data_IF_083322450700
#
_entry.id   IF_083322450700
#
_cell.length_a   1.000
_cell.length_b   1.000
_cell.length_c   1.000
_cell.angle_alpha   90.00
_cell.angle_beta   90.00
_cell.angle_gamma   90.00
#
_symmetry.space_group_name_H-M   'P 1'
#
loop_
_entity.id
_entity.type
_entity.pdbx_description
1 polymer ?
#
# COMPACT_ATOMS: atom_id res chain seq x y z
N UNK A 1 -15.39 18.24 -39.48
CA UNK A 1 -14.38 17.42 -38.85
C UNK A 1 -13.28 17.72 -37.40
N UNK A 2 -13.42 19.13 -37.40
CA UNK A 2 -13.25 19.76 -36.08
C UNK A 2 -13.62 19.49 -34.69
N UNK A 3 -14.65 18.96 -34.85
CA UNK A 3 -16.21 18.34 -33.97
C UNK A 3 -15.55 17.12 -33.14
N UNK A 4 -15.19 16.66 -34.24
CA UNK A 4 -14.22 15.00 -33.82
C UNK A 4 -12.71 15.09 -33.30
N UNK A 5 -12.08 16.12 -33.57
CA UNK A 5 -10.55 16.54 -33.39
C UNK A 5 -11.11 17.27 -31.76
N UNK A 6 -12.13 18.02 -31.39
CA UNK A 6 -12.08 18.35 -29.96
C UNK A 6 -12.59 17.70 -28.82
N UNK A 7 -13.83 16.72 -29.61
CA UNK A 7 -13.99 15.28 -28.85
C UNK A 7 -13.00 14.48 -28.80
N UNK A 8 -11.72 13.95 -29.33
CA UNK A 8 -10.37 13.71 -28.88
C UNK A 8 -9.51 14.46 -27.76
N UNK A 9 -9.29 15.43 -28.36
CA UNK A 9 -8.40 16.12 -27.42
C UNK A 9 -9.27 16.32 -25.84
N UNK A 10 -10.77 16.51 -25.75
CA UNK A 10 -11.33 16.97 -24.38
C UNK A 10 -10.81 15.11 -23.71
N UNK A 11 -10.69 13.84 -24.75
CA UNK A 11 -10.91 13.01 -23.80
C UNK A 11 -9.64 12.69 -23.29
N UNK A 12 -8.51 12.92 -23.90
CA UNK A 12 -7.04 13.15 -23.96
C UNK A 12 -7.12 13.76 -22.47
N UNK A 13 -7.74 15.34 -22.61
CA UNK A 13 -7.36 15.90 -20.86
C UNK A 13 -8.15 14.95 -20.08
N UNK A 14 -9.03 14.76 -20.67
CA UNK A 14 -10.39 14.53 -19.11
C UNK A 14 -9.54 13.00 -18.74
N UNK A 15 -8.89 12.31 -19.43
CA UNK A 15 -8.10 10.92 -19.16
C UNK A 15 -6.96 11.62 -18.50
N UNK A 16 -6.15 12.40 -18.40
CA UNK A 16 -4.63 13.00 -18.36
C UNK A 16 -5.30 13.72 -16.98
N UNK A 17 -6.46 14.15 -16.38
CA UNK A 17 -6.87 14.48 -15.39
C UNK A 17 -6.87 13.17 -14.25
N UNK A 18 -8.12 12.62 -15.15
CA UNK A 18 -8.65 11.12 -14.36
C UNK A 18 -7.29 10.54 -13.62
N UNK A 19 -6.68 9.77 -14.46
CA UNK A 19 -5.19 9.22 -14.14
C UNK A 19 -4.49 9.70 -12.94
N UNK A 20 -4.28 11.37 -13.19
CA UNK A 20 -3.56 12.16 -12.33
C UNK A 20 -3.53 12.17 -11.10
N UNK A 21 -4.77 12.75 -10.94
CA UNK A 21 -5.62 13.40 -9.59
C UNK A 21 -6.21 12.49 -8.66
N UNK A 22 -6.31 11.42 -9.26
CA UNK A 22 -7.06 10.25 -8.09
C UNK A 22 -6.17 9.16 -7.93
N UNK A 23 -6.65 8.66 -6.47
CA UNK A 23 -6.33 7.34 -6.12
C UNK A 23 -7.37 6.04 -6.38
N UNK A 24 -6.38 5.21 -6.62
CA UNK A 24 -6.96 3.73 -7.37
C UNK A 24 -7.04 3.14 -6.12
N UNK A 25 -8.15 2.81 -5.44
CA UNK A 25 -8.10 1.67 -4.93
C UNK A 25 -8.24 0.35 -5.22
N UNK A 26 -7.70 -0.71 -4.82
CA UNK A 26 -7.81 -1.92 -5.05
C UNK A 26 -7.73 -2.72 -3.67
N UNK A 27 -8.79 -3.44 -3.30
CA UNK A 27 -9.16 -4.39 -2.22
C UNK A 27 -9.49 -6.04 -2.64
N UNK A 28 -8.50 -6.98 -2.04
CA UNK A 28 -8.94 -8.44 -1.98
C UNK A 28 -8.71 -9.13 -3.15
N UNK A 29 -8.65 -8.84 -4.29
CA UNK A 29 -8.39 -9.54 -5.88
C UNK A 29 -7.27 -8.97 -6.38
N UNK A 30 -5.86 -9.11 -6.55
CA UNK A 30 -4.70 -8.90 -7.12
C UNK A 30 -5.19 -9.57 -8.80
N UNK A 31 -5.94 -10.60 -9.37
CA UNK A 31 -6.19 -11.23 -10.41
C UNK A 31 -6.92 -10.13 -11.00
N UNK A 32 -8.07 -9.95 -10.79
CA UNK A 32 -9.19 -8.62 -11.25
C UNK A 32 -8.23 -7.39 -10.99
N UNK A 33 -7.39 -6.87 -10.07
CA UNK A 33 -6.61 -5.91 -10.62
C UNK A 33 -5.29 -5.92 -11.67
N UNK A 34 -5.04 -7.00 -11.73
CA UNK A 34 -4.19 -7.30 -12.81
C UNK A 34 -4.62 -7.33 -14.53
N UNK A 35 -5.80 -7.94 -14.61
CA UNK A 35 -6.71 -7.65 -15.40
C UNK A 35 -7.00 -6.34 -15.85
N UNK A 36 -7.70 -5.70 -14.85
CA UNK A 36 -7.55 -4.43 -14.85
C UNK A 36 -7.01 -3.32 -15.48
N UNK A 37 -5.74 -3.72 -14.73
CA UNK A 37 -4.24 -2.71 -15.12
C UNK A 37 -4.14 -3.05 -16.39
N UNK A 38 -3.96 -4.55 -17.15
CA UNK A 38 -3.69 -4.91 -18.06
C UNK A 38 -3.96 -4.45 -19.40
N UNK A 39 -5.63 -4.30 -19.29
CA UNK A 39 -6.71 -3.80 -19.69
C UNK A 39 -6.46 -2.18 -20.21
N UNK A 40 -5.84 -1.09 -19.64
CA UNK A 40 -5.45 0.40 -19.59
C UNK A 40 -4.53 0.29 -20.31
N UNK A 41 -4.63 1.40 -21.42
CA UNK A 41 -3.41 1.19 -22.47
C UNK A 41 -2.60 1.93 -21.76
N UNK A 42 -0.82 1.86 -22.15
CA UNK A 42 0.09 1.83 -21.68
C UNK A 42 0.31 3.14 -21.31
N UNK A 43 -0.27 3.81 -22.38
CA UNK A 43 0.18 5.78 -22.32
C UNK A 43 -0.86 6.27 -21.01
N UNK A 44 -1.48 5.82 -20.66
CA UNK A 44 -2.69 6.21 -19.49
C UNK A 44 -2.51 5.45 -18.31
N UNK A 45 -1.37 3.98 -18.51
CA UNK A 45 -0.71 3.99 -16.92
C UNK A 45 0.32 4.48 -16.90
N UNK A 46 0.88 5.17 -17.22
CA UNK A 46 2.48 6.09 -16.95
C UNK A 46 1.71 7.28 -16.60
N UNK A 47 0.00 7.52 -16.67
CA UNK A 47 -0.46 8.84 -16.43
C UNK A 47 -0.70 8.49 -14.58
N UNK A 48 -1.28 7.19 -14.62
CA UNK A 48 -1.08 7.06 -12.78
C UNK A 48 -0.35 7.26 -11.91
N UNK A 49 -1.05 8.26 -10.83
CA UNK A 49 0.22 8.66 -9.68
C UNK A 49 -0.12 7.93 -8.58
N UNK A 50 -1.26 8.02 -8.25
CA UNK A 50 -1.55 6.51 -7.16
C UNK A 50 -2.24 5.74 -6.92
N UNK A 51 -2.00 4.68 -6.44
CA UNK A 51 -2.34 2.84 -6.14
C UNK A 51 -2.70 3.27 -4.57
N UNK A 52 -3.60 2.47 -4.01
CA UNK A 52 -3.77 2.33 -2.84
C UNK A 52 -4.01 0.64 -2.82
N UNK A 53 -3.48 -0.10 -2.21
CA UNK A 53 -3.98 -1.66 -2.29
C UNK A 53 -4.63 -1.58 -0.27
N UNK A 54 -5.65 -2.26 -0.10
CA UNK A 54 -6.49 -2.72 0.89
C UNK A 54 -6.31 -4.08 0.92
N UNK A 55 -5.36 -4.33 2.42
CA UNK A 55 -5.49 -5.68 2.31
C UNK A 55 -6.32 -6.09 3.64
N UNK A 56 -7.05 -6.96 3.68
CA UNK A 56 -7.75 -7.71 4.91
C UNK A 56 -6.81 -9.19 5.60
N UNK A 57 -6.23 -8.69 6.41
CA UNK A 57 -5.08 -9.30 6.99
C UNK A 57 -5.51 -11.32 7.50
N UNK A 58 -6.29 -11.50 7.83
CA UNK A 58 -7.44 -12.96 7.76
C UNK A 58 -7.86 -13.66 6.75
N UNK A 59 -8.29 -13.31 5.16
CA UNK A 59 -8.42 -13.24 4.30
C UNK A 59 -7.87 -13.58 3.18
N UNK A 60 -7.08 -12.47 2.95
CA UNK A 60 -6.86 -12.17 1.80
C UNK A 60 -5.29 -12.02 1.28
N UNK A 61 -4.35 -11.94 2.48
CA UNK A 61 -2.83 -12.13 1.94
C UNK A 61 -2.16 -13.66 1.84
N UNK A 62 -2.69 -14.53 2.49
CA UNK A 62 -2.30 -15.70 2.35
C UNK A 62 -2.64 -16.43 0.71
N UNK A 63 -4.06 -15.83 0.10
CA UNK A 63 -4.94 -16.38 -0.69
C UNK A 63 -4.24 -15.60 -1.81
N UNK A 64 -4.13 -14.34 -1.58
CA UNK A 64 -3.50 -13.73 -3.02
C UNK A 64 -2.10 -13.34 -3.00
N UNK A 65 -1.48 -13.60 -2.56
CA UNK A 65 -0.47 -14.00 -2.17
C UNK A 65 1.13 -14.18 -3.76
N UNK A 66 0.43 -15.49 -3.91
CA UNK A 66 1.07 -15.97 -5.01
C UNK A 66 0.79 -14.76 -6.63
N UNK A 67 -0.33 -13.95 -6.44
CA UNK A 67 -0.46 -13.07 -7.54
C UNK A 67 -0.04 -11.43 -7.22
N UNK A 68 0.61 -11.30 -6.14
CA UNK A 68 0.92 -10.31 -5.30
C UNK A 68 2.33 -9.89 -6.68
N UNK A 69 3.11 -10.61 -6.67
CA UNK A 69 4.21 -10.61 -7.36
C UNK A 69 4.20 -10.26 -8.81
N UNK A 70 3.26 -11.22 -9.64
CA UNK A 70 3.02 -10.43 -10.82
C UNK A 70 2.38 -9.39 -10.72
N UNK A 71 1.79 -8.89 -10.30
CA UNK A 71 1.41 -7.32 -10.04
C UNK A 71 2.58 -6.54 -9.71
N UNK A 72 3.29 -7.01 -8.75
CA UNK A 72 4.55 -5.52 -8.93
C UNK A 72 5.04 -5.91 -9.99
N UNK A 73 5.43 -7.24 -10.37
CA UNK A 73 6.06 -6.77 -11.99
C UNK A 73 5.35 -6.08 -13.32
N UNK A 74 4.30 -6.33 -13.26
CA UNK A 74 3.30 -5.37 -14.09
C UNK A 74 3.59 -4.01 -14.20
N UNK A 75 3.28 -3.60 -12.39
CA UNK A 75 3.71 -2.14 -12.24
C UNK A 75 5.06 -1.62 -12.83
N UNK A 76 6.23 -2.47 -12.31
CA UNK A 76 7.78 -2.08 -12.01
C UNK A 76 7.44 -1.90 -14.27
N UNK A 77 7.06 -2.59 -14.78
CA UNK A 77 7.42 -2.78 -16.00
C UNK A 77 6.46 -1.27 -17.08
N UNK A 78 5.67 -1.05 -15.96
CA UNK A 78 4.46 0.43 -16.64
C UNK A 78 4.92 1.61 -15.90
N UNK A 79 5.71 1.64 -14.45
CA UNK A 79 5.85 2.73 -13.92
C UNK A 79 7.24 3.21 -13.78
N UNK A 80 8.28 2.74 -14.44
CA UNK A 80 9.75 3.37 -14.39
C UNK A 80 9.87 4.33 -14.75
N UNK A 81 9.12 5.81 -15.21
CA UNK A 81 9.79 7.00 -15.46
C UNK A 81 8.00 7.59 -14.68
N UNK A 82 7.19 7.25 -13.66
CA UNK A 82 6.49 7.87 -13.56
C UNK A 82 6.89 8.60 -11.53
N UNK A 83 6.04 9.51 -11.64
CA UNK A 83 5.57 9.92 -10.08
C UNK A 83 4.70 9.31 -10.05
N UNK A 84 5.11 8.23 -9.52
CA UNK A 84 4.31 6.50 -8.51
C UNK A 84 4.38 6.82 -7.29
N UNK A 85 3.08 6.60 -7.02
CA UNK A 85 3.08 7.20 -5.15
C UNK A 85 1.87 5.48 -5.05
N UNK A 86 2.73 4.70 -4.11
CA UNK A 86 1.93 3.39 -3.49
C UNK A 86 1.86 3.79 -2.03
N UNK A 87 0.20 3.28 -1.74
CA UNK A 87 -0.06 3.48 -0.66
C UNK A 87 -0.43 1.78 -0.05
N UNK A 88 -0.58 1.25 0.81
CA UNK A 88 -0.95 -0.03 0.95
C UNK A 88 -1.19 0.15 2.65
N UNK A 89 -2.82 0.16 3.02
CA UNK A 89 -3.60 0.28 3.88
C UNK A 89 -3.73 -1.57 4.27
N UNK A 90 -3.34 -2.08 5.67
CA UNK A 90 -3.94 -3.17 5.96
C UNK A 90 -4.52 -3.46 7.29
N UNK A 91 -5.93 -3.33 6.79
CA UNK A 91 -6.97 -3.29 7.78
C UNK A 91 -6.87 -4.36 8.43
N UNK A 92 -7.47 -3.76 10.00
CA UNK A 92 -6.92 -5.36 11.28
C UNK A 92 -8.65 -5.07 11.87
N UNK A 93 -9.71 -4.83 11.24
CA UNK A 93 -10.96 -4.62 12.43
C UNK A 93 -11.25 -6.24 12.23
N UNK A 94 -11.24 -7.00 11.57
CA UNK A 94 -10.66 -8.77 12.16
C UNK A 94 -9.59 -9.21 12.76
N UNK A 95 -8.69 -8.20 13.26
CA UNK A 95 -7.70 -8.69 14.26
C UNK A 95 -8.41 -7.70 15.45
N UNK A 96 -8.85 -6.83 15.59
CA UNK A 96 -9.00 -6.32 16.82
C UNK A 96 -10.26 -7.04 17.36
N UNK A 97 -11.22 -8.00 16.89
CA UNK A 97 -12.33 -8.24 16.93
C UNK A 97 -11.70 -9.90 17.71
N UNK A 98 -11.02 -10.45 16.83
CA UNK A 98 -10.01 -11.52 16.82
C UNK A 98 -9.63 -11.55 18.23
N UNK A 99 -8.47 -10.40 18.80
CA UNK A 99 -8.03 -9.95 19.82
C UNK A 99 -8.67 -9.78 21.13
N UNK A 100 -9.76 -9.38 20.83
CA UNK A 100 -10.89 -8.97 22.12
C UNK A 100 -11.62 -10.86 22.69
N UNK A 101 -11.36 -11.89 22.06
CA UNK A 101 -11.95 -13.02 21.83
C UNK A 101 -10.89 -14.59 22.28
N UNK A 102 -9.91 -14.36 21.71
CA UNK A 102 -8.94 -15.37 21.97
C UNK A 102 -8.51 -15.31 23.25
N UNK A 103 -7.93 -16.56 23.54
CA UNK A 103 -6.88 -16.82 24.44
C UNK A 103 -5.79 -16.14 24.43
N UNK A 104 -4.71 -15.82 25.88
CA UNK A 104 -3.57 -15.18 25.36
C UNK A 104 -2.42 -16.09 24.23
N UNK A 105 -2.63 -17.27 24.75
CA UNK A 105 -1.82 -17.96 23.71
C UNK A 105 -2.08 -17.81 21.82
N UNK A 106 -3.31 -17.92 21.30
CA UNK A 106 -3.85 -17.40 20.23
C UNK A 106 -3.72 -15.98 19.35
N UNK A 107 -3.75 -14.74 20.48
CA UNK A 107 -3.45 -13.83 20.43
C UNK A 107 -2.09 -13.42 20.08
N UNK A 108 -1.19 -14.25 20.51
CA UNK A 108 0.23 -13.88 20.25
C UNK A 108 0.56 -14.54 18.92
N UNK A 109 -0.25 -15.43 18.27
CA UNK A 109 -0.28 -15.84 17.01
C UNK A 109 -0.76 -15.17 16.03
N UNK A 110 -1.80 -14.41 15.99
CA UNK A 110 -2.64 -13.43 15.46
C UNK A 110 -1.94 -12.45 15.08
N UNK A 111 -0.70 -11.80 16.02
CA UNK A 111 0.31 -10.83 16.35
C UNK A 111 1.23 -10.97 15.47
N UNK A 112 1.88 -12.41 15.73
CA UNK A 112 3.34 -12.81 14.91
C UNK A 112 2.71 -12.92 13.29
N UNK A 113 1.42 -13.61 13.15
CA UNK A 113 1.13 -13.62 11.51
C UNK A 113 0.69 -12.50 10.82
N UNK A 114 0.37 -11.16 11.85
CA UNK A 114 -0.10 -9.81 10.80
C UNK A 114 1.46 -9.27 10.89
N UNK A 115 2.39 -9.05 11.95
CA UNK A 115 3.31 -8.79 11.58
C UNK A 115 4.22 -9.44 10.26
N UNK A 116 3.93 -10.87 10.18
CA UNK A 116 4.88 -11.66 8.91
C UNK A 116 4.05 -11.40 7.74
N UNK A 117 2.87 -11.31 7.54
CA UNK A 117 2.37 -10.33 6.32
C UNK A 117 2.58 -8.96 6.43
N UNK A 118 2.68 -8.63 6.97
CA UNK A 118 3.68 -6.77 6.90
C UNK A 118 4.95 -6.53 6.01
N UNK A 119 6.06 -7.55 7.06
CA UNK A 119 6.98 -7.68 6.12
C UNK A 119 7.41 -8.75 5.22
N UNK A 120 6.20 -9.28 4.67
CA UNK A 120 6.39 -10.06 2.93
C UNK A 120 5.87 -9.02 2.40
N UNK A 121 5.07 -8.37 2.63
CA UNK A 121 4.42 -7.13 1.56
C UNK A 121 5.46 -5.99 1.30
N UNK A 122 6.19 -5.55 2.01
CA UNK A 122 7.25 -4.53 2.24
C UNK A 122 8.57 -5.72 1.75
N UNK A 123 8.76 -6.26 1.61
CA UNK A 123 10.31 -7.29 1.26
C UNK A 123 9.91 -7.55 -0.47
N UNK A 124 8.54 -8.03 -0.54
CA UNK A 124 8.44 -8.44 -1.99
C UNK A 124 7.93 -7.25 -3.06
N UNK A 125 7.66 -5.76 -2.35
CA UNK A 125 7.52 -4.66 -2.97
C UNK A 125 9.10 -4.17 -2.99
N UNK A 126 9.82 -3.77 -2.15
CA UNK A 126 12.29 -3.73 -1.88
C UNK A 126 12.42 -4.64 -3.37
N UNK A 127 11.91 -5.74 -2.91
CA UNK A 127 12.60 -6.76 -4.31
C UNK A 127 11.90 -6.15 -5.82
N UNK A 128 11.01 -5.84 -5.78
CA UNK A 128 10.53 -5.66 -6.78
C UNK A 128 10.93 -4.62 -8.44
N UNK A 129 12.03 -4.22 -7.91
CA UNK A 129 12.44 -2.72 -8.62
C UNK A 129 11.61 -1.91 -9.04
N UNK A 130 10.28 -1.61 -8.42
CA UNK A 130 9.11 -0.55 -9.09
C UNK A 130 9.98 0.77 -8.09
N UNK A 131 10.17 1.89 -8.78
CA UNK A 131 10.73 3.13 -8.48
C UNK A 131 9.36 4.03 -7.89
N UNK A 132 9.81 4.18 -6.84
CA UNK A 132 8.21 5.12 -6.09
C UNK A 132 9.20 6.03 -5.89
N UNK A 133 8.11 7.22 -6.02
CA UNK A 133 8.17 8.51 -5.73
C UNK A 133 7.80 8.91 -3.98
N UNK A 134 7.20 8.09 -3.95
CA UNK A 134 6.63 7.91 -2.54
C UNK A 134 5.87 6.32 -2.19
N UNK A 135 5.98 6.14 -1.07
CA UNK A 135 5.34 4.97 -0.61
C UNK A 135 4.98 5.08 0.86
N UNK A 136 3.59 4.63 1.25
CA UNK A 136 3.01 4.51 2.28
C UNK A 136 2.43 3.73 2.63
N UNK A 137 2.62 3.51 4.59
CA UNK A 137 2.00 2.06 4.77
C UNK A 137 1.19 2.44 5.58
N UNK A 138 0.19 1.87 5.86
CA UNK A 138 -1.18 1.70 7.43
C UNK A 138 -1.30 0.80 8.27
N UNK A 139 -0.32 0.19 9.50
CA UNK A 139 -0.53 -0.61 10.04
C UNK A 139 -1.06 -0.50 11.60
N UNK A 140 -2.45 -0.21 11.78
CA UNK A 140 -3.06 -0.31 12.56
C UNK A 140 -2.48 -0.63 14.17
N UNK A 141 -2.14 -2.31 14.03
CA UNK A 141 -1.37 -2.49 15.01
C UNK A 141 -0.26 -2.47 15.56
N UNK A 142 0.54 -1.95 14.29
CA UNK A 142 2.05 -1.65 14.35
C UNK A 142 2.40 -0.06 14.11
N UNK A 143 2.03 0.66 14.24
CA UNK A 143 1.57 2.23 13.81
C UNK A 143 3.30 2.54 13.84
N UNK A 144 4.29 2.55 15.05
CA UNK A 144 5.70 2.98 14.93
C UNK A 144 6.60 1.79 13.60
N UNK A 145 5.90 0.80 13.32
CA UNK A 145 6.69 -0.20 12.85
C UNK A 145 6.55 0.41 10.87
N UNK A 146 5.59 1.26 10.93
CA UNK A 146 4.99 1.77 9.68
C UNK A 146 6.67 2.54 8.92
N UNK A 147 6.89 3.74 9.97
CA UNK A 147 7.78 4.59 9.16
C UNK A 147 9.22 3.75 9.48
N UNK A 148 9.68 2.66 9.82
CA UNK A 148 10.43 1.64 9.60
C UNK A 148 10.41 1.07 8.46
N UNK A 149 9.50 0.79 8.11
CA UNK A 149 9.00 -0.48 6.94
C UNK A 149 9.19 0.59 5.85
N UNK A 150 8.52 1.84 5.57
CA UNK A 150 8.57 2.81 4.70
C UNK A 150 9.85 3.34 4.40
N UNK A 151 10.53 3.27 5.41
CA UNK A 151 12.54 3.50 5.16
C UNK A 151 13.05 2.29 4.76
N UNK A 152 12.55 1.45 4.69
CA UNK A 152 13.66 0.13 4.30
C UNK A 152 12.71 0.23 2.55
N UNK A 153 11.41 0.65 2.63
CA UNK A 153 11.08 0.45 1.18
C UNK A 153 12.03 1.62 0.10
N UNK A 154 11.58 3.03 0.77
CA UNK A 154 12.24 3.87 -0.02
C UNK A 154 13.71 4.29 0.24
N UNK A 155 14.62 3.57 1.11
CA UNK A 155 15.94 3.72 1.23
C UNK A 155 16.33 5.11 1.89
N UNK A 156 17.57 5.85 1.48
CA UNK A 156 18.26 6.96 2.19
C UNK A 156 17.14 7.76 1.95
N UNK A 157 16.67 8.29 0.60
CA UNK A 157 15.88 9.25 0.21
C UNK A 157 14.48 9.69 0.75
N UNK A 158 14.23 8.29 1.86
CA UNK A 158 13.09 8.71 2.66
C UNK A 158 12.78 10.08 3.79
N UNK A 159 13.44 10.51 4.65
CA UNK A 159 13.24 11.71 5.21
C UNK A 159 13.59 12.77 4.32
N UNK A 160 14.04 12.84 3.27
CA UNK A 160 13.97 13.91 2.29
C UNK A 160 12.81 14.06 1.78
N UNK A 161 11.57 12.85 1.32
CA UNK A 161 10.35 12.60 1.02
C UNK A 161 9.79 12.90 1.39
N UNK A 162 9.54 12.72 2.73
CA UNK A 162 8.70 12.27 3.78
C UNK A 162 7.24 14.14 4.18
N UNK A 163 7.91 14.95 3.55
CA UNK A 163 7.62 16.26 3.72
C UNK A 163 6.22 16.26 5.32
N UNK A 164 7.19 16.19 6.16
CA UNK A 164 6.31 16.61 7.97
C UNK A 164 5.89 16.19 8.01
N UNK A 165 5.37 14.63 7.24
CA UNK A 165 3.63 13.71 7.91
C UNK A 165 3.68 13.60 9.20
N UNK A 166 4.81 13.05 9.96
CA UNK A 166 5.09 12.37 11.26
C UNK A 166 5.34 13.29 12.09
N UNK A 167 5.96 14.34 11.47
CA UNK A 167 5.72 15.71 12.74
C UNK A 167 4.86 16.17 13.25
N UNK A 168 3.38 16.39 12.48
CA UNK A 168 2.28 16.57 12.74
C UNK A 168 1.46 15.52 13.65
N UNK A 169 1.29 15.34 15.00
CA UNK A 169 -0.22 14.36 15.45
C UNK A 169 -1.44 15.05 15.22
N UNK A 170 -1.82 13.95 14.44
CA UNK A 170 -3.61 15.12 14.30
C UNK A 170 -4.39 14.21 12.99
N UNK A 171 -3.80 13.37 11.88
CA UNK A 171 -5.10 12.53 11.30
C UNK A 171 -5.00 11.10 11.20
N UNK A 172 -3.80 10.67 11.59
CA UNK A 172 -4.11 9.19 12.04
C UNK A 172 -3.68 8.52 13.63
N UNK A 173 -2.73 9.37 14.08
CA UNK A 173 -2.60 8.79 15.25
C UNK A 173 -3.51 8.95 16.44
N UNK A 174 -4.34 9.82 16.30
CA UNK A 174 -5.65 10.36 17.18
C UNK A 174 -6.61 9.06 18.08
N UNK A 175 -6.06 8.25 16.42
CA UNK A 175 -7.36 6.90 16.64
C UNK A 175 -6.16 6.19 16.88
N UNK A 176 -5.49 6.07 16.82
CA UNK A 176 -4.68 4.54 16.78
C UNK A 176 -3.10 4.95 17.93
N UNK A 177 -2.96 5.48 18.23
CA UNK A 177 -1.80 5.94 19.21
C UNK A 177 -1.70 5.05 20.09
N UNK A 178 -0.30 5.23 21.21
CA UNK A 178 -0.08 3.94 22.08
C UNK A 178 -1.43 3.90 23.69
N UNK A 179 -1.97 4.33 23.64
CA UNK A 179 -3.34 4.47 23.84
C UNK A 179 -4.40 3.49 23.11
N UNK A 180 -4.39 3.21 22.19
CA UNK A 180 -5.13 2.42 21.65
C UNK A 180 -4.91 0.80 21.89
N UNK A 181 -6.13 0.56 22.36
CA UNK A 181 -6.21 -0.69 23.38
C UNK A 181 -5.58 -2.26 22.55
N UNK A 182 -5.18 -2.20 21.00
CA UNK A 182 -4.98 -3.01 20.69
C UNK A 182 -3.41 -2.71 19.76
N UNK A 183 -2.62 -1.83 19.99
CA UNK A 183 -1.67 -1.01 19.86
C UNK A 183 -0.26 -2.69 20.50
N UNK A 184 0.09 -2.65 19.74
CA UNK A 184 1.37 -3.81 19.78
C UNK A 184 2.76 -3.23 19.53
N UNK A 185 3.43 -3.07 20.19
CA UNK A 185 4.49 -2.05 20.08
C UNK A 185 5.06 -3.21 19.28
N UNK A 186 6.44 -2.76 18.40
CA UNK A 186 7.59 -3.20 17.76
C UNK A 186 8.33 -4.53 18.66
N UNK A 187 8.11 -5.79 17.70
CA UNK A 187 8.49 -6.82 18.64
C UNK A 187 9.64 -6.80 18.76
N UNK A 188 10.48 -7.13 20.16
CA UNK A 188 12.05 -7.13 19.84
C UNK A 188 12.84 -8.18 19.30
N UNK A 189 12.21 -9.16 18.61
CA UNK A 189 12.66 -10.07 17.45
C UNK A 189 12.44 -9.64 16.23
N UNK A 190 12.05 -7.82 16.51
CA UNK A 190 12.19 -7.46 15.03
C UNK A 190 13.54 -7.32 14.68
N UNK A 191 14.23 -7.71 13.86
CA UNK A 191 15.76 -7.91 13.32
C UNK A 191 15.32 -7.27 12.40
N UNK A 192 16.54 -6.25 12.26
CA UNK A 192 16.17 -5.40 11.20
C UNK A 192 16.16 -5.77 9.98
N UNK A 193 15.59 -5.40 9.17
CA UNK A 193 14.92 -6.04 7.75
C UNK A 193 16.24 -5.31 6.74
#
# INVERSE_FOLDING_TARGET
>A
MELFLVSRQLSKDASEVLYSTNTFRFAHDFSHTINMLSNIPPESLKRLRCIEFNFDWSKSWDANKSEWRPLLRLMADHYRHSRFFLKITVDTVDSEAAMMTEEIEDKNSVIRMCYASYVDIVRSIKTSRLVLQDFHLFLPLFWDLEPVLERYVMGPDYDSKKGNRYLKPGHSSDLYGPEHPFYCAIPKWHKDL
#
